data_IF_584289193400
#
_entry.id   IF_584289193400
#
_cell.length_a   1.000
_cell.length_b   1.000
_cell.length_c   1.000
_cell.angle_alpha   90.00
_cell.angle_beta   90.00
_cell.angle_gamma   90.00
#
_symmetry.space_group_name_H-M   'P 1'
#
loop_
_entity.id
_entity.type
_entity.pdbx_description
1 polymer ?
#
# COMPACT_ATOMS: atom_id res chain seq x y z
N UNK A 1 -55.42 56.66 9.89
CA UNK A 1 -56.50 56.04 9.16
C UNK A 1 -55.50 55.40 7.61
N UNK A 2 -54.53 54.25 7.89
CA UNK A 2 -54.17 53.66 6.69
C UNK A 2 -53.96 52.26 6.72
N UNK A 3 -55.09 51.22 6.56
CA UNK A 3 -54.45 49.60 6.88
C UNK A 3 -53.66 49.56 6.00
N UNK A 4 -52.39 48.98 5.72
CA UNK A 4 -51.92 47.95 4.42
C UNK A 4 -51.30 46.85 4.86
N UNK A 5 -51.92 45.33 4.61
CA UNK A 5 -51.88 44.37 4.52
C UNK A 5 -50.34 43.52 5.08
N UNK A 6 -50.19 42.41 5.83
CA UNK A 6 -49.44 41.49 5.72
C UNK A 6 -49.70 40.11 4.37
N UNK A 7 -48.30 40.29 3.89
CA UNK A 7 -48.35 38.80 2.91
C UNK A 7 -47.64 38.05 3.65
N UNK A 8 -47.94 37.31 3.72
CA UNK A 8 -47.11 35.85 4.10
C UNK A 8 -46.85 35.13 3.04
N UNK A 9 -45.04 35.10 2.89
CA UNK A 9 -44.37 34.89 1.89
C UNK A 9 -44.07 33.50 2.61
N UNK A 10 -44.55 32.28 1.70
CA UNK A 10 -44.07 31.12 2.28
C UNK A 10 -42.75 30.68 1.83
N UNK A 11 -41.53 30.77 2.54
CA UNK A 11 -40.15 30.77 1.98
C UNK A 11 -39.59 28.82 2.40
N UNK A 12 -39.74 27.93 1.03
CA UNK A 12 -39.95 27.03 1.07
C UNK A 12 -38.23 26.82 1.13
N UNK A 13 -38.12 26.05 2.71
CA UNK A 13 -36.78 26.03 3.30
C UNK A 13 -35.59 24.61 1.80
N UNK A 14 -35.09 24.99 0.79
CA UNK A 14 -34.16 24.08 0.30
C UNK A 14 -32.86 23.68 1.24
N UNK A 15 -33.21 22.47 1.89
CA UNK A 15 -32.47 21.88 3.04
C UNK A 15 -31.63 21.33 2.28
N UNK A 16 -30.27 21.77 1.91
CA UNK A 16 -28.96 20.94 1.70
C UNK A 16 -28.76 19.86 2.70
N UNK A 17 -28.85 19.03 1.93
CA UNK A 17 -28.31 17.62 3.04
C UNK A 17 -27.06 17.55 2.65
N UNK A 18 -26.14 18.40 3.76
CA UNK A 18 -24.72 17.75 3.83
C UNK A 18 -24.55 16.23 3.83
N UNK A 19 -24.01 15.96 2.93
CA UNK A 19 -23.34 14.31 3.39
C UNK A 19 -22.06 14.35 3.88
N UNK A 20 -21.99 13.99 4.95
CA UNK A 20 -20.96 13.69 6.08
C UNK A 20 -19.99 12.55 5.14
N UNK A 21 -19.25 13.20 4.75
CA UNK A 21 -18.08 12.59 4.29
C UNK A 21 -17.70 11.84 5.75
N UNK A 22 -17.44 10.46 5.77
CA UNK A 22 -16.73 9.84 7.21
C UNK A 22 -15.14 10.26 7.05
N UNK A 23 -14.72 10.61 8.31
CA UNK A 23 -13.49 11.17 8.36
C UNK A 23 -12.67 9.98 7.94
N UNK A 24 -11.77 10.42 6.58
CA UNK A 24 -11.12 9.20 6.05
C UNK A 24 -9.56 9.16 7.62
N UNK A 25 -10.01 9.35 8.51
CA UNK A 25 -8.72 9.42 9.52
C UNK A 25 -9.32 8.79 10.75
N UNK A 26 -10.87 8.00 10.60
CA UNK A 26 -11.48 7.30 11.58
C UNK A 26 -10.63 6.01 11.18
N UNK A 27 -10.34 5.61 12.89
CA UNK A 27 -9.66 4.08 12.91
C UNK A 27 -7.89 3.98 12.80
N UNK A 28 -7.70 5.09 12.86
CA UNK A 28 -5.82 5.09 13.35
C UNK A 28 -5.33 4.71 14.72
N UNK A 29 -4.78 3.83 14.55
CA UNK A 29 -3.91 3.26 15.78
C UNK A 29 -2.88 4.04 16.56
N UNK A 30 -1.92 4.15 15.81
CA UNK A 30 -0.56 4.97 15.67
C UNK A 30 -0.57 5.70 14.07
N UNK A 31 -0.51 7.16 14.86
CA UNK A 31 0.08 8.09 14.05
C UNK A 31 1.40 8.22 13.84
N UNK A 32 2.40 8.55 12.67
CA UNK A 32 3.55 8.58 12.39
C UNK A 32 3.89 9.99 12.05
N UNK A 33 4.77 10.60 12.99
CA UNK A 33 5.26 11.89 12.53
C UNK A 33 6.31 12.04 11.36
N UNK A 34 5.88 12.65 10.69
CA UNK A 34 6.85 13.37 9.47
C UNK A 34 8.53 13.27 9.49
N UNK A 35 8.82 12.34 9.69
CA UNK A 35 10.37 12.11 9.40
C UNK A 35 11.09 11.19 11.06
N UNK A 36 10.01 11.02 11.60
CA UNK A 36 10.10 9.63 12.05
C UNK A 36 9.88 8.50 11.68
N UNK A 37 11.10 7.01 12.54
CA UNK A 37 11.02 6.24 11.62
C UNK A 37 9.79 5.40 12.05
N UNK A 38 9.55 5.02 10.50
CA UNK A 38 8.44 4.02 9.90
C UNK A 38 8.92 2.50 10.39
N UNK A 39 10.15 2.57 10.78
CA UNK A 39 10.10 1.18 10.89
C UNK A 39 10.19 0.83 12.36
N UNK A 40 10.59 2.25 13.50
CA UNK A 40 10.38 2.01 14.52
C UNK A 40 8.67 1.90 14.86
N UNK A 41 8.14 3.12 14.13
CA UNK A 41 6.42 2.81 14.43
C UNK A 41 5.97 1.30 14.65
N UNK A 42 6.27 0.46 13.37
CA UNK A 42 6.09 -0.96 13.13
C UNK A 42 6.22 -1.43 14.28
N UNK A 43 7.31 -1.12 14.32
CA UNK A 43 8.00 -2.32 15.83
C UNK A 43 7.49 -2.19 17.33
N UNK A 44 7.45 -0.85 17.39
CA UNK A 44 6.44 -0.42 18.50
C UNK A 44 4.69 -0.70 18.89
N UNK A 45 4.03 -0.37 17.52
CA UNK A 45 2.54 -0.83 17.17
C UNK A 45 2.26 -2.13 17.52
N UNK A 46 0.88 -2.49 18.65
CA UNK A 46 0.59 -4.17 19.15
C UNK A 46 -0.29 -5.08 17.54
N UNK A 47 -0.16 -5.97 17.29
CA UNK A 47 -0.42 -6.43 16.48
C UNK A 47 -2.19 -6.26 15.92
N UNK A 48 -2.55 -5.95 15.03
CA UNK A 48 -3.98 -5.71 14.54
C UNK A 48 -3.75 -3.96 14.37
N UNK A 49 -3.12 -3.47 14.57
CA UNK A 49 -2.72 -1.75 14.42
C UNK A 49 -2.86 -1.56 13.29
N UNK A 50 -3.42 -0.26 13.13
CA UNK A 50 -3.57 0.71 11.70
C UNK A 50 -2.64 2.05 12.10
N UNK A 51 -1.71 1.81 11.36
CA UNK A 51 -0.83 3.09 11.41
C UNK A 51 -0.68 3.52 10.51
N UNK A 52 -1.33 4.88 10.64
CA UNK A 52 -1.46 6.11 9.64
C UNK A 52 -0.41 6.88 9.33
N UNK A 53 -0.01 7.18 7.86
CA UNK A 53 1.27 7.93 7.92
C UNK A 53 0.42 9.36 7.32
N UNK A 54 0.88 10.62 7.51
CA UNK A 54 0.66 12.14 6.97
C UNK A 54 1.10 11.80 5.34
N UNK A 55 0.90 13.23 4.92
CA UNK A 55 1.64 13.20 3.90
C UNK A 55 3.17 13.42 3.67
N UNK A 56 3.80 12.74 2.37
CA UNK A 56 5.13 12.83 3.10
C UNK A 56 5.70 11.58 2.27
N UNK A 57 6.80 12.00 1.80
CA UNK A 57 8.23 10.83 1.71
C UNK A 57 9.03 10.15 2.85
N UNK A 58 8.60 8.80 2.74
CA UNK A 58 9.22 7.89 4.21
C UNK A 58 10.43 6.89 3.27
N UNK A 59 11.86 7.61 3.66
CA UNK A 59 12.70 6.84 2.85
C UNK A 59 13.43 5.52 3.68
N UNK A 60 12.53 4.48 3.72
CA UNK A 60 12.71 3.10 4.66
C UNK A 60 12.31 1.65 3.54
N UNK A 61 12.72 0.62 4.13
CA UNK A 61 12.73 -0.56 3.89
C UNK A 61 12.32 -1.72 4.85
N UNK A 62 10.86 -1.83 5.05
CA UNK A 62 10.12 -2.22 6.00
C UNK A 62 10.31 -3.78 5.78
N UNK A 63 10.52 -3.96 7.12
CA UNK A 63 10.02 -5.47 7.77
C UNK A 63 8.93 -5.68 8.72
N UNK A 64 7.85 -6.22 8.22
CA UNK A 64 6.85 -7.02 8.55
C UNK A 64 6.56 -8.21 9.55
N UNK A 65 6.62 -8.54 10.36
CA UNK A 65 6.40 -10.00 10.98
C UNK A 65 5.20 -9.98 11.91
N UNK A 66 4.20 -9.04 11.80
CA UNK A 66 2.95 -9.22 12.77
C UNK A 66 1.73 -8.19 11.77
N UNK A 67 0.68 -9.03 12.32
CA UNK A 67 -0.48 -8.48 11.81
C UNK A 67 -0.57 -6.32 11.80
N UNK A 68 -0.77 -6.08 11.13
CA UNK A 68 -1.07 -4.38 11.05
C UNK A 68 -1.45 -4.21 9.80
N UNK A 69 -1.88 -2.82 9.95
CA UNK A 69 -2.16 -2.43 8.48
C UNK A 69 -1.95 -0.70 8.06
N UNK A 70 -1.09 -0.65 7.78
CA UNK A 70 0.13 0.72 6.85
C UNK A 70 -0.63 1.75 5.84
N UNK A 71 -1.70 3.08 6.23
CA UNK A 71 -2.47 3.60 5.78
C UNK A 71 -1.90 4.88 5.33
N UNK A 72 -1.54 5.01 3.87
CA UNK A 72 -1.61 6.60 3.73
C UNK A 72 -2.73 7.26 3.62
N UNK A 73 -2.34 8.46 2.70
CA UNK A 73 -3.29 9.48 2.41
C UNK A 73 -3.67 9.60 0.78
N UNK A 74 -3.59 8.61 0.12
CA UNK A 74 -3.38 8.09 -1.42
C UNK A 74 -2.22 8.38 -1.85
N UNK A 75 -2.06 7.50 -3.50
CA UNK A 75 -1.11 7.62 -3.75
C UNK A 75 -0.03 9.13 -4.16
N UNK A 76 -0.83 10.30 -4.14
CA UNK A 76 -0.10 11.35 -4.96
C UNK A 76 0.35 11.88 -3.58
N UNK A 77 -0.04 11.40 -2.17
CA UNK A 77 0.58 12.13 -1.15
C UNK A 77 0.95 11.18 -0.26
N UNK A 78 1.39 10.28 0.04
CA UNK A 78 2.03 9.54 1.32
C UNK A 78 2.59 8.35 -0.17
N UNK A 79 4.57 8.15 -0.04
CA UNK A 79 5.17 7.52 -0.55
C UNK A 79 5.94 7.45 -0.02
N UNK A 80 6.50 5.65 0.58
CA UNK A 80 7.03 5.17 0.85
C UNK A 80 8.39 4.30 -0.32
N UNK A 81 9.78 5.12 -0.14
CA UNK A 81 10.47 5.18 -1.00
C UNK A 81 11.54 4.19 -0.50
N UNK A 82 12.62 3.02 -1.51
CA UNK A 82 12.88 2.02 -0.98
C UNK A 82 14.51 3.06 -0.78
N UNK A 83 15.03 3.03 0.57
CA UNK A 83 16.59 3.61 0.66
C UNK A 83 17.32 3.58 0.19
N UNK A 84 17.46 2.84 -1.22
CA UNK A 84 18.61 2.68 -2.25
C UNK A 84 19.98 1.96 -1.24
N UNK A 85 20.05 1.49 -0.56
CA UNK A 85 21.09 1.16 0.47
C UNK A 85 22.71 1.39 -0.08
N UNK A 86 23.35 2.32 0.35
CA UNK A 86 24.71 2.69 0.50
C UNK A 86 25.82 1.56 0.40
N UNK A 87 24.90 0.78 1.09
CA UNK A 87 25.78 -0.49 1.80
C UNK A 87 25.47 -1.97 0.76
N UNK A 88 27.04 -2.08 -0.07
CA UNK A 88 27.19 -3.31 -1.10
C UNK A 88 26.70 -4.53 -1.00
N UNK A 89 26.30 -4.93 0.59
CA UNK A 89 25.68 -6.29 1.19
C UNK A 89 24.10 -5.57 1.42
N UNK A 90 23.48 -5.03 1.47
CA UNK A 90 21.66 -4.84 1.41
C UNK A 90 20.79 -4.31 0.43
N UNK A 91 21.79 -4.81 -1.01
CA UNK A 91 20.94 -3.87 -2.38
C UNK A 91 19.86 -4.82 -2.59
N UNK A 92 19.25 -5.61 -1.39
CA UNK A 92 18.27 -6.37 -2.38
C UNK A 92 17.33 -6.77 -1.29
N UNK A 93 16.90 -5.83 -0.74
CA UNK A 93 15.56 -5.51 0.45
C UNK A 93 14.66 -4.82 -0.47
N UNK A 94 12.95 -5.49 0.05
CA UNK A 94 12.56 -5.23 -0.67
C UNK A 94 11.64 -3.81 0.37
N UNK A 95 11.11 -2.76 -0.67
CA UNK A 95 10.39 -1.56 0.21
C UNK A 95 9.72 -2.09 1.42
N UNK A 96 8.94 -2.97 1.19
CA UNK A 96 7.95 -3.53 2.40
C UNK A 96 8.43 -5.05 2.07
N UNK A 97 8.79 -5.52 2.73
CA UNK A 97 8.66 -7.17 3.29
C UNK A 97 7.97 -7.68 4.46
N UNK A 98 7.23 -8.79 3.75
CA UNK A 98 6.26 -8.81 4.80
C UNK A 98 6.43 -10.75 4.82
N UNK A 99 6.63 -10.75 6.26
CA UNK A 99 7.29 -12.47 6.38
C UNK A 99 6.36 -12.86 7.19
N UNK A 100 5.53 -13.65 6.72
CA UNK A 100 4.70 -14.78 7.61
C UNK A 100 5.11 -15.98 8.21
N UNK A 101 6.25 -16.11 8.76
CA UNK A 101 7.40 -17.12 9.52
C UNK A 101 6.56 -17.56 10.91
N UNK A 102 6.29 -18.86 10.19
CA UNK A 102 5.58 -19.56 11.69
C UNK A 102 4.63 -19.89 12.23
N UNK A 103 3.66 -18.28 12.23
CA UNK A 103 2.54 -18.19 12.55
C UNK A 103 1.66 -17.38 11.40
N UNK A 104 0.19 -17.59 10.83
CA UNK A 104 -0.40 -16.74 9.60
C UNK A 104 -0.39 -15.00 10.34
N UNK A 105 -0.22 -14.40 9.35
CA UNK A 105 -0.15 -12.94 10.08
C UNK A 105 -1.15 -11.99 9.02
N UNK A 106 -1.60 -11.13 9.07
CA UNK A 106 -2.98 -10.60 8.35
C UNK A 106 -2.06 -8.82 8.14
N UNK A 107 -0.95 -8.38 6.49
CA UNK A 107 -0.90 -6.77 6.67
C UNK A 107 -1.77 -6.30 5.77
N UNK A 108 -2.71 -5.56 5.51
CA UNK A 108 -3.02 -4.28 4.87
C UNK A 108 -2.71 -3.58 4.17
N UNK A 109 -2.05 -3.05 3.17
CA UNK A 109 -0.85 -1.93 2.79
C UNK A 109 -2.26 -1.08 1.34
N UNK A 110 -2.76 0.33 1.99
CA UNK A 110 -3.73 0.95 1.99
C UNK A 110 -3.40 2.42 1.20
N UNK A 111 -3.83 2.57 0.56
CA UNK A 111 -4.34 4.30 -0.24
C UNK A 111 -2.39 5.21 -0.17
N UNK A 112 -1.48 4.32 -0.37
CA UNK A 112 0.23 4.96 -1.07
C UNK A 112 0.72 4.58 -1.74
N UNK A 113 1.70 5.28 -2.09
CA UNK A 113 2.87 5.14 -3.06
C UNK A 113 3.88 3.89 -2.46
N UNK A 114 4.67 3.35 -3.72
CA UNK A 114 5.74 2.45 -2.70
C UNK A 114 6.74 2.61 -4.38
N UNK A 115 7.45 3.26 -4.02
CA UNK A 115 8.81 3.26 -5.09
C UNK A 115 9.62 3.01 -5.03
N UNK A 116 10.53 2.86 -6.26
CA UNK A 116 12.09 2.17 -6.30
C UNK A 116 13.00 3.09 -5.86
N UNK A 117 14.39 3.52 -5.15
CA UNK A 117 15.36 3.84 -5.46
C UNK A 117 15.84 4.82 -6.37
N UNK A 118 16.33 6.19 -6.42
CA UNK A 118 16.35 7.04 -7.84
C UNK A 118 17.49 5.99 -8.24
N UNK A 119 17.75 6.08 -9.37
CA UNK A 119 18.88 5.66 -10.26
C UNK A 119 19.68 4.27 -10.29
N UNK A 120 18.63 3.72 -9.83
CA UNK A 120 19.34 1.94 -9.79
C UNK A 120 19.43 1.12 -11.13
N UNK A 121 20.02 1.44 -11.42
CA UNK A 121 20.61 0.39 -12.66
C UNK A 121 21.55 -0.66 -12.03
N UNK A 122 21.21 -1.82 -11.57
CA UNK A 122 22.22 -2.44 -11.55
C UNK A 122 21.63 -4.14 -11.19
N UNK A 123 21.80 -5.26 -12.30
CA UNK A 123 20.86 -6.23 -12.21
C UNK A 123 21.21 -7.61 -11.06
N UNK A 124 21.66 -7.25 -10.62
CA UNK A 124 22.02 -7.74 -9.41
C UNK A 124 21.80 -7.74 -7.52
N UNK A 125 20.60 -8.66 -7.30
CA UNK A 125 19.91 -7.90 -5.92
C UNK A 125 19.39 -7.22 -6.37
N UNK A 126 18.02 -7.40 -7.10
CA UNK A 126 17.21 -6.20 -7.40
C UNK A 126 16.13 -5.72 -6.24
N UNK A 127 15.96 -4.30 -5.88
CA UNK A 127 15.28 -4.18 -4.94
C UNK A 127 13.63 -4.40 -5.32
N UNK A 128 12.75 -5.10 -4.58
CA UNK A 128 11.39 -5.55 -5.05
C UNK A 128 10.30 -4.45 -4.16
N UNK A 129 9.34 -4.29 -5.06
CA UNK A 129 8.35 -3.66 -3.91
C UNK A 129 7.55 -3.98 -2.64
N UNK A 130 7.02 -4.50 -2.95
CA UNK A 130 6.31 -5.38 -1.61
C UNK A 130 6.22 -7.13 -2.17
N UNK A 131 7.05 -7.52 -0.94
CA UNK A 131 7.07 -8.89 -1.03
C UNK A 131 6.30 -9.17 0.19
N UNK A 132 5.88 -10.47 -0.18
CA UNK A 132 4.82 -11.19 0.91
C UNK A 132 5.42 -12.75 1.06
N UNK A 133 5.90 -13.38 2.08
CA UNK A 133 5.89 -14.61 1.85
C UNK A 133 5.72 -15.61 3.26
N UNK A 134 5.72 -17.12 3.38
CA UNK A 134 5.36 -17.24 4.41
C UNK A 134 3.85 -18.30 4.37
N UNK A 135 3.28 -17.71 5.37
CA UNK A 135 1.85 -18.02 5.43
C UNK A 135 1.04 -16.86 6.19
N UNK A 136 1.22 -15.56 5.13
CA UNK A 136 1.27 -14.37 5.31
C UNK A 136 -0.04 -14.19 4.39
N UNK A 137 -1.33 -13.14 4.69
CA UNK A 137 -2.27 -12.92 4.09
C UNK A 137 -1.95 -11.69 3.94
N UNK A 138 -1.94 -10.75 2.80
CA UNK A 138 -2.09 -9.99 2.39
C UNK A 138 -3.04 -8.96 1.31
N UNK A 139 -3.34 -7.99 2.09
CA UNK A 139 -4.18 -6.99 0.99
C UNK A 139 -3.52 -5.59 0.88
N UNK A 140 -3.84 -5.74 -0.57
CA UNK A 140 -3.06 -4.34 -1.01
C UNK A 140 -4.37 -3.86 -1.97
N UNK A 141 -4.93 -2.26 -1.60
CA UNK A 141 -6.04 -1.23 -1.75
C UNK A 141 -5.63 0.16 -2.29
N UNK A 142 -5.77 0.45 -3.38
CA UNK A 142 -5.77 1.67 -3.59
C UNK A 142 -4.22 2.68 -3.84
N UNK A 143 -3.08 1.31 -4.01
CA UNK A 143 -2.34 1.47 -4.00
C UNK A 143 -1.02 1.50 -5.12
N UNK A 144 0.19 2.27 -5.37
CA UNK A 144 0.62 2.29 -6.63
C UNK A 144 2.14 2.17 -6.53
N UNK A 145 2.22 0.52 -7.02
CA UNK A 145 3.66 0.35 -7.40
C UNK A 145 4.64 0.51 -8.24
N UNK A 146 5.73 1.36 -8.27
CA UNK A 146 6.66 1.51 -9.45
C UNK A 146 8.09 2.04 -9.21
N UNK A 147 8.61 2.07 -10.52
CA UNK A 147 9.78 2.78 -10.74
C UNK A 147 11.11 1.86 -9.90
N UNK A 148 10.80 0.22 -9.63
CA UNK A 148 11.31 -0.96 -9.09
C UNK A 148 12.01 -1.75 -9.70
N UNK A 149 13.77 -1.64 -9.88
CA UNK A 149 14.41 -2.41 -10.81
C UNK A 149 14.08 -4.14 -10.56
N UNK A 150 13.44 -4.33 -9.46
CA UNK A 150 12.77 -5.75 -9.37
C UNK A 150 11.60 -5.94 -9.33
N UNK A 151 10.67 -7.15 -9.31
CA UNK A 151 9.13 -7.44 -9.19
C UNK A 151 8.14 -5.85 -8.41
N UNK A 152 7.46 -5.72 -8.95
CA UNK A 152 6.51 -4.50 -8.20
C UNK A 152 5.86 -5.19 -6.99
N UNK A 153 4.91 -6.07 -7.11
CA UNK A 153 4.27 -6.92 -6.11
C UNK A 153 4.87 -8.62 -6.39
N UNK A 154 5.49 -9.02 -5.25
CA UNK A 154 6.16 -10.77 -5.55
C UNK A 154 5.33 -11.31 -4.43
N UNK A 155 3.95 -12.17 -4.53
CA UNK A 155 3.79 -13.49 -3.35
C UNK A 155 4.49 -14.68 -3.50
N UNK A 156 4.80 -15.00 -2.50
CA UNK A 156 5.77 -16.52 -2.74
C UNK A 156 5.67 -17.31 -1.64
N UNK A 157 5.81 -18.91 -2.02
CA UNK A 157 5.73 -20.10 -0.66
C UNK A 157 4.20 -20.17 -0.53
N UNK A 158 3.13 -20.16 0.13
CA UNK A 158 2.51 -20.19 0.74
C UNK A 158 1.42 -19.12 1.31
N UNK A 159 2.65 -17.65 0.90
CA UNK A 159 1.32 -16.43 0.76
C UNK A 159 0.23 -16.55 0.28
N UNK A 160 -0.76 -16.31 0.47
CA UNK A 160 -2.01 -15.63 0.37
C UNK A 160 -2.06 -14.17 0.31
N UNK A 161 -3.57 -13.42 -0.95
CA UNK A 161 -3.56 -12.07 -0.49
C UNK A 161 -4.72 -11.83 -1.92
N UNK A 162 -5.05 -10.78 -1.35
CA UNK A 162 -6.43 -10.41 -2.61
C UNK A 162 -5.43 -8.30 -2.81
N UNK A 163 -5.18 -8.22 -4.44
CA UNK A 163 -4.66 -7.20 -4.77
C UNK A 163 -5.57 -6.47 -5.60
N UNK A 164 -6.15 -4.96 -5.28
CA UNK A 164 -7.43 -4.49 -5.52
C UNK A 164 -6.97 -2.91 -5.80
N UNK A 165 -7.85 -2.98 -7.26
CA UNK A 165 -7.51 -1.06 -7.39
C UNK A 165 -6.09 -0.18 -6.98
N UNK A 166 -5.19 -0.86 -7.85
CA UNK A 166 -3.59 -1.35 -7.66
C UNK A 166 -2.99 -0.96 -9.13
N UNK A 167 -2.14 0.04 -8.93
CA UNK A 167 -1.47 -0.12 -10.35
C UNK A 167 -0.15 -0.57 -10.34
N UNK A 168 1.04 -1.55 -10.98
CA UNK A 168 2.17 -1.76 -10.83
C UNK A 168 2.29 -1.44 -12.07
N UNK A 169 3.46 -0.31 -11.85
CA UNK A 169 4.02 0.26 -13.48
C UNK A 169 5.32 0.30 -13.31
N UNK A 170 5.65 0.18 -14.09
CA UNK A 170 7.20 0.81 -14.61
C UNK A 170 8.53 0.13 -13.70
N UNK A 171 8.21 -0.99 -13.43
CA UNK A 171 9.06 -2.32 -12.89
C UNK A 171 9.64 -3.13 -13.58
N UNK A 172 10.52 -3.71 -13.44
CA UNK A 172 10.80 -4.73 -14.01
C UNK A 172 9.73 -6.26 -14.47
N UNK A 173 9.24 -6.55 -12.94
CA UNK A 173 8.25 -7.34 -13.48
C UNK A 173 6.74 -6.56 -12.39
N UNK A 174 5.69 -6.71 -12.99
CA UNK A 174 4.70 -6.30 -12.25
C UNK A 174 4.16 -7.24 -10.85
N UNK A 175 3.23 -7.84 -11.38
CA UNK A 175 2.66 -8.76 -10.01
C UNK A 175 2.98 -10.12 -10.39
N UNK A 176 4.08 -10.88 -9.75
CA UNK A 176 4.52 -12.02 -9.69
C UNK A 176 4.06 -12.78 -8.60
N UNK A 177 3.39 -14.15 -8.65
CA UNK A 177 2.78 -15.22 -7.78
C UNK A 177 3.89 -16.65 -8.02
N UNK A 178 4.66 -17.07 -7.45
CA UNK A 178 5.71 -18.04 -7.02
C UNK A 178 5.40 -19.64 -6.00
N UNK A 179 5.62 -20.41 -6.35
CA UNK A 179 5.65 -21.71 -5.49
C UNK A 179 4.12 -21.85 -5.50
N UNK A 180 3.27 -21.58 -4.58
CA UNK A 180 1.80 -22.46 -4.30
C UNK A 180 1.12 -21.10 -3.77
N UNK A 181 1.57 -19.87 -3.63
CA UNK A 181 1.17 -18.05 -3.46
C UNK A 181 -0.41 -18.47 -4.26
N UNK A 182 -1.33 -17.72 -3.82
CA UNK A 182 -2.53 -17.41 -4.13
C UNK A 182 -2.67 -16.08 -4.05
N UNK A 183 -3.51 -15.26 -5.28
CA UNK A 183 -3.92 -14.06 -4.97
C UNK A 183 -5.29 -13.87 -5.80
N UNK A 184 -6.20 -12.99 -5.36
CA UNK A 184 -7.30 -13.03 -6.09
C UNK A 184 -6.60 -10.81 -6.89
N UNK A 185 -6.91 -10.76 -7.91
CA UNK A 185 -6.71 -9.29 -8.37
C UNK A 185 -8.22 -8.85 -9.08
N UNK A 186 -8.04 -7.96 -8.42
CA UNK A 186 -9.62 -7.21 -8.91
C UNK A 186 -9.24 -5.69 -9.11
N UNK A 187 -9.52 -5.20 -10.45
CA UNK A 187 -9.36 -3.74 -10.94
C UNK A 187 -7.37 -3.21 -11.05
N UNK A 188 -6.75 -4.11 -10.80
CA UNK A 188 -5.16 -4.34 -11.45
C UNK A 188 -4.85 -3.62 -12.25
N UNK A 189 -4.11 -2.83 -12.81
CA UNK A 189 -3.48 -2.23 -13.60
C UNK A 189 -2.17 -2.43 -13.41
N UNK A 190 -1.44 -3.42 -14.25
CA UNK A 190 0.08 -4.21 -14.77
C UNK A 190 0.10 -3.68 -15.79
N UNK A 191 1.36 -2.34 -16.34
CA UNK A 191 1.13 -2.06 -17.37
C UNK A 191 3.06 -1.25 -17.53
N UNK A 192 3.48 -0.91 -18.98
CA UNK A 192 5.25 -0.80 -18.95
C UNK A 192 5.86 -1.45 -18.02
N UNK A 193 5.32 -2.85 -17.47
CA UNK A 193 6.96 -3.36 -17.05
C UNK A 193 7.88 -4.04 -17.61
N UNK A 194 9.09 -4.20 -17.58
CA UNK A 194 10.13 -4.32 -18.26
C UNK A 194 9.80 -5.89 -19.09
N UNK A 195 9.50 -6.87 -18.29
CA UNK A 195 9.41 -8.39 -18.29
C UNK A 195 8.31 -8.97 -18.75
N UNK A 196 7.58 -8.56 -17.63
CA UNK A 196 5.94 -9.47 -17.10
C UNK A 196 4.93 -8.74 -16.47
N UNK A 197 3.99 -8.49 -17.02
CA UNK A 197 2.86 -7.40 -16.33
C UNK A 197 2.52 -8.44 -15.30
N UNK A 198 1.96 -9.75 -15.56
CA UNK A 198 1.37 -10.96 -14.64
C UNK A 198 2.16 -11.76 -14.80
N UNK A 199 3.13 -12.61 -13.85
CA UNK A 199 3.41 -13.58 -13.88
C UNK A 199 3.26 -14.88 -13.06
N UNK A 200 2.84 -15.89 -13.21
CA UNK A 200 2.76 -17.17 -11.84
C UNK A 200 3.68 -18.15 -12.37
N UNK A 201 4.47 -18.90 -11.59
CA UNK A 201 5.12 -19.63 -11.23
C UNK A 201 5.09 -20.83 -10.16
N UNK A 202 5.60 -21.94 -10.40
CA UNK A 202 5.37 -23.11 -9.78
C UNK A 202 3.86 -23.70 -9.58
N UNK A 203 3.27 -24.11 -8.23
CA UNK A 203 2.03 -24.38 -8.12
C UNK A 203 0.74 -22.54 -8.39
N UNK A 204 1.70 -21.87 -8.44
CA UNK A 204 0.42 -20.72 -7.34
C UNK A 204 -0.36 -20.18 -8.61
N UNK A 205 -1.77 -19.58 -8.16
CA UNK A 205 -2.68 -19.50 -8.99
C UNK A 205 -3.18 -17.46 -8.88
N UNK A 206 -4.16 -17.12 -9.72
CA UNK A 206 -4.88 -16.06 -9.63
C UNK A 206 -5.67 -16.42 -10.14
N UNK A 207 -7.17 -15.61 -9.00
CA UNK A 207 -8.42 -15.31 -9.97
C UNK A 207 -8.65 -13.45 -9.96
#
# INVERSE_FOLDING_TARGET
MRKLWLVLGAAAGLSIAVVAIGDPQAGCTVWVEPGASLQAAVDAAPPGAVICLPQGSWEENLVITKSVTIRGQGVERTRISGSGGTDPFFISQPVIWIKGEGKPITVIIEDLAIQGPPGSGSWWGLPHGLVAQGTAWVEVRGVRVSGLPGIGIWLSESAQGAIRDTAVLENEHGVWLSDEAQATLEGVRAAHNRMHNIALGGASRAR
#
